data_IF_357577996718
#
_entry.id   IF_357577996718
#
_cell.length_a   1.000
_cell.length_b   1.000
_cell.length_c   1.000
_cell.angle_alpha   90.00
_cell.angle_beta   90.00
_cell.angle_gamma   90.00
#
_symmetry.space_group_name_H-M   'P 1'
#
loop_
_entity.id
_entity.type
_entity.pdbx_description
1 polymer ?
#
# COMPACT_ATOMS: atom_id res chain seq x y z
N UNK A 1 26.87 9.24 22.90
CA UNK A 1 27.29 8.74 24.42
C UNK A 1 26.14 9.29 25.78
N UNK A 2 25.99 10.47 25.39
CA UNK A 2 24.89 11.15 26.61
C UNK A 2 23.63 10.92 26.38
N UNK A 3 23.31 10.66 24.90
CA UNK A 3 22.00 10.65 24.65
C UNK A 3 21.81 8.88 24.72
N UNK A 4 22.50 8.38 24.81
CA UNK A 4 22.33 6.66 24.61
C UNK A 4 22.01 6.43 26.29
N UNK A 5 22.78 7.00 27.27
CA UNK A 5 22.64 6.99 28.77
C UNK A 5 21.35 7.62 29.14
N UNK A 6 20.82 8.86 28.53
CA UNK A 6 19.66 9.37 29.32
C UNK A 6 18.12 8.82 28.60
N UNK A 7 18.39 7.90 27.77
CA UNK A 7 17.63 6.92 26.75
C UNK A 7 17.62 5.55 27.70
N UNK A 8 18.74 5.29 28.54
CA UNK A 8 18.77 3.68 29.40
C UNK A 8 17.32 3.44 29.77
N UNK A 9 16.26 4.35 30.17
CA UNK A 9 14.90 3.45 30.93
C UNK A 9 14.03 3.45 30.01
N UNK A 10 14.04 4.13 28.45
CA UNK A 10 13.41 3.69 27.83
C UNK A 10 12.96 2.42 26.54
N UNK A 11 12.21 2.06 26.27
CA UNK A 11 11.62 0.85 25.98
C UNK A 11 11.54 0.72 24.68
N UNK A 12 12.53 1.99 23.34
CA UNK A 12 12.67 2.51 21.97
C UNK A 12 13.41 1.67 21.57
N UNK A 13 13.62 1.71 20.37
CA UNK A 13 14.86 1.77 19.57
C UNK A 13 15.11 3.18 18.89
N UNK A 14 16.06 3.36 19.34
CA UNK A 14 16.83 4.91 18.78
C UNK A 14 17.86 5.14 17.49
N UNK A 15 17.25 5.78 16.48
CA UNK A 15 18.40 6.34 15.18
C UNK A 15 18.32 7.35 15.28
N UNK A 16 19.94 8.05 15.35
CA UNK A 16 20.18 9.24 14.71
C UNK A 16 21.59 9.37 14.12
N UNK A 17 21.79 10.32 13.32
CA UNK A 17 22.34 11.21 12.37
C UNK A 17 23.91 11.29 12.97
N UNK A 18 24.71 10.76 12.97
CA UNK A 18 26.29 11.46 13.49
C UNK A 18 27.28 11.19 12.51
N UNK A 19 28.13 12.03 12.56
CA UNK A 19 30.00 12.08 12.22
C UNK A 19 30.73 11.27 12.67
N UNK A 20 30.65 10.02 12.66
CA UNK A 20 31.76 9.16 13.03
C UNK A 20 33.03 9.19 12.41
N UNK A 21 34.52 8.83 12.96
CA UNK A 21 35.67 8.35 12.59
C UNK A 21 35.72 7.15 12.44
N UNK A 22 36.23 6.81 11.72
CA UNK A 22 36.87 4.89 11.47
C UNK A 22 37.83 5.13 10.17
N UNK A 23 39.27 4.24 10.09
CA UNK A 23 39.44 3.86 9.38
C UNK A 23 40.55 4.89 8.57
N UNK A 24 40.76 6.23 9.79
CA UNK A 24 41.38 7.53 9.42
C UNK A 24 40.58 8.42 8.97
N UNK A 25 38.97 8.11 8.39
CA UNK A 25 38.30 8.89 7.69
C UNK A 25 37.16 8.59 8.50
N UNK A 26 36.10 10.24 7.59
CA UNK A 26 35.16 10.55 8.66
C UNK A 26 33.79 9.81 7.78
N UNK A 27 32.73 9.45 8.14
CA UNK A 27 31.63 8.65 7.54
C UNK A 27 29.92 9.18 7.97
N UNK A 28 29.26 9.99 7.39
CA UNK A 28 27.76 10.04 7.77
C UNK A 28 27.53 8.99 7.93
N UNK A 29 27.06 8.96 9.34
CA UNK A 29 26.52 7.53 9.60
C UNK A 29 25.11 7.41 10.78
N UNK A 30 24.40 6.74 10.55
CA UNK A 30 23.19 6.78 11.47
C UNK A 30 23.53 5.51 12.65
N UNK A 31 23.46 5.97 14.05
CA UNK A 31 23.49 5.30 15.17
C UNK A 31 22.44 4.56 15.89
N UNK A 32 22.23 3.53 16.08
CA UNK A 32 21.50 2.68 16.52
C UNK A 32 21.75 2.05 17.31
N UNK A 33 20.60 2.71 18.99
CA UNK A 33 20.97 2.06 20.13
C UNK A 33 19.33 1.86 21.04
N UNK A 34 19.46 1.34 22.12
CA UNK A 34 18.43 0.98 22.76
C UNK A 34 18.85 0.54 24.41
N UNK A 35 18.16 1.08 25.52
CA UNK A 35 18.44 0.60 26.74
C UNK A 35 19.96 0.80 26.89
N UNK A 36 20.29 2.13 26.96
CA UNK A 36 21.89 2.89 26.99
C UNK A 36 22.94 1.81 26.56
N UNK A 37 22.77 0.93 25.82
CA UNK A 37 23.53 0.22 24.60
C UNK A 37 23.15 0.31 22.77
N UNK A 38 24.42 0.58 22.29
CA UNK A 38 24.42 0.90 21.24
C UNK A 38 24.56 -0.78 20.63
N UNK A 39 23.20 -0.53 19.25
CA UNK A 39 23.33 -1.90 18.46
C UNK A 39 24.33 -2.06 17.47
N UNK A 40 24.60 -0.75 16.47
CA UNK A 40 25.09 -0.62 15.48
C UNK A 40 24.95 0.63 15.25
N UNK A 41 25.71 0.68 13.64
CA UNK A 41 26.37 1.98 12.92
C UNK A 41 26.01 1.61 11.65
N UNK A 42 25.65 2.64 10.77
CA UNK A 42 25.06 2.36 9.31
C UNK A 42 25.81 3.90 8.96
N UNK A 43 26.57 3.04 7.86
CA UNK A 43 27.09 4.57 7.04
C UNK A 43 26.56 4.57 5.75
N UNK A 44 26.66 5.98 5.31
CA UNK A 44 25.83 5.78 4.36
C UNK A 44 26.49 5.89 2.81
N UNK A 45 25.41 5.17 2.26
CA UNK A 45 26.31 4.71 0.75
C UNK A 45 26.17 5.49 0.17
N UNK A 46 25.25 6.19 -0.69
CA UNK A 46 25.78 7.24 -1.82
C UNK A 46 25.96 8.72 -0.78
N UNK A 47 26.64 9.36 -1.51
CA UNK A 47 27.14 10.79 -1.10
C UNK A 47 26.97 11.63 -2.26
N UNK A 48 26.02 12.61 -2.03
CA UNK A 48 25.67 13.35 -3.13
C UNK A 48 26.94 14.68 -2.93
N UNK A 49 27.50 14.78 -4.53
CA UNK A 49 28.73 15.98 -4.79
C UNK A 49 28.21 16.36 -6.17
N UNK A 50 26.99 16.90 -5.95
CA UNK A 50 26.52 17.50 -7.09
C UNK A 50 25.72 19.25 -6.84
N UNK A 51 25.43 19.87 -7.92
CA UNK A 51 24.68 21.59 -7.38
C UNK A 51 25.51 21.77 -5.96
N UNK A 52 24.33 21.91 -5.02
CA UNK A 52 24.29 22.50 -3.69
C UNK A 52 25.36 21.46 -2.51
N UNK A 53 25.44 19.81 -3.00
CA UNK A 53 25.62 19.42 -2.27
C UNK A 53 27.07 19.21 -2.16
N UNK A 54 28.06 18.76 -1.55
CA UNK A 54 29.33 18.49 -1.28
C UNK A 54 30.15 17.15 -0.63
N UNK A 55 29.00 16.56 0.01
CA UNK A 55 28.84 15.76 1.05
C UNK A 55 30.65 14.47 0.87
N UNK A 56 31.03 14.39 -0.73
CA UNK A 56 32.38 13.84 -0.87
C UNK A 56 33.28 14.35 -0.61
N UNK A 57 33.13 15.83 -0.09
CA UNK A 57 34.49 16.52 0.38
C UNK A 57 34.94 16.15 1.94
N UNK A 58 33.92 16.08 2.51
CA UNK A 58 34.29 15.75 3.86
C UNK A 58 34.10 13.87 4.41
N UNK A 59 33.01 13.38 3.35
CA UNK A 59 32.82 12.03 4.04
C UNK A 59 33.29 10.84 2.88
N UNK A 60 33.55 9.61 3.90
CA UNK A 60 33.75 8.37 3.00
C UNK A 60 32.80 7.81 2.59
N UNK A 61 32.16 6.91 1.52
CA UNK A 61 31.05 6.01 1.06
C UNK A 61 30.70 4.89 1.96
N UNK A 62 30.18 3.75 2.94
CA UNK A 62 30.01 2.73 2.95
C UNK A 62 30.80 2.00 2.04
N UNK A 63 30.96 1.89 0.71
CA UNK A 63 31.82 1.19 -0.15
C UNK A 63 33.01 0.84 -0.38
N UNK A 64 33.46 1.88 0.41
CA UNK A 64 34.93 2.25 0.38
C UNK A 64 35.68 1.83 1.86
N UNK A 65 34.48 1.47 2.69
CA UNK A 65 34.91 0.64 3.85
C UNK A 65 35.04 -0.68 4.13
N UNK A 66 36.58 -0.63 4.64
CA UNK A 66 36.87 -2.36 5.32
C UNK A 66 36.25 -3.05 6.58
N UNK A 67 36.47 -2.42 7.31
CA UNK A 67 35.90 -3.00 8.43
C UNK A 67 34.50 -3.02 8.31
N UNK A 68 34.06 -3.96 9.18
CA UNK A 68 32.59 -4.60 9.76
C UNK A 68 32.68 -3.87 10.76
N UNK A 69 33.19 -3.35 11.76
CA UNK A 69 33.07 -2.98 13.13
C UNK A 69 33.26 -1.69 13.07
N UNK A 70 33.16 -1.16 14.62
CA UNK A 70 33.30 0.44 14.95
C UNK A 70 33.93 0.57 16.22
N UNK A 71 34.52 1.00 16.73
CA UNK A 71 35.32 1.22 18.11
C UNK A 71 34.45 2.84 18.37
N UNK A 72 33.56 2.72 19.37
CA UNK A 72 33.02 4.23 19.92
C UNK A 72 33.16 3.88 21.78
N UNK A 73 34.50 4.66 22.06
CA UNK A 73 34.86 4.89 23.40
C UNK A 73 35.58 3.72 23.62
N UNK A 74 35.06 2.67 24.55
CA UNK A 74 35.96 1.31 24.52
C UNK A 74 35.46 0.20 24.45
N UNK A 75 34.39 0.59 23.35
CA UNK A 75 33.40 -0.98 22.65
C UNK A 75 33.29 -1.17 21.24
N UNK A 76 33.35 -1.83 21.15
CA UNK A 76 33.33 -2.26 19.72
C UNK A 76 31.54 -2.82 18.77
N UNK A 77 31.46 -2.08 18.13
CA UNK A 77 29.73 -2.33 17.51
C UNK A 77 29.75 -2.74 16.37
N UNK A 78 29.00 -3.19 15.59
CA UNK A 78 28.64 -3.72 14.03
C UNK A 78 28.66 -2.39 13.20
N UNK A 79 29.00 -2.77 12.15
CA UNK A 79 29.09 -1.43 11.27
C UNK A 79 28.88 -1.82 9.86
N UNK A 80 28.29 -1.49 9.29
CA UNK A 80 27.56 -1.51 7.65
C UNK A 80 26.51 -1.34 6.91
N UNK A 81 26.34 -0.96 5.93
CA UNK A 81 25.34 -0.72 5.30
C UNK A 81 24.40 -1.69 4.89
N UNK A 82 24.19 -2.70 5.23
CA UNK A 82 23.62 -4.16 4.96
C UNK A 82 23.29 -4.43 6.53
N UNK A 83 23.29 -3.62 7.93
CA UNK A 83 22.49 -3.97 8.52
C UNK A 83 21.07 -4.41 8.85
N UNK A 84 20.83 -5.41 9.21
CA UNK A 84 19.15 -5.88 9.66
C UNK A 84 18.92 -5.46 11.17
N UNK A 85 17.91 -4.87 12.05
CA UNK A 85 18.26 -4.91 13.50
C UNK A 85 16.52 -5.52 13.64
N UNK A 86 16.62 -6.79 14.50
CA UNK A 86 15.61 -7.54 14.89
C UNK A 86 14.98 -7.91 15.76
N UNK A 87 13.88 -7.57 16.07
CA UNK A 87 12.91 -7.88 17.27
C UNK A 87 11.71 -8.51 16.78
N UNK A 88 11.65 -10.15 17.07
CA UNK A 88 10.98 -10.84 16.69
C UNK A 88 10.52 -10.87 15.04
N UNK A 89 9.02 -10.92 14.18
CA UNK A 89 8.63 -10.22 13.59
C UNK A 89 8.77 -9.00 13.23
N UNK A 90 9.54 -7.78 13.78
CA UNK A 90 9.81 -6.64 12.95
C UNK A 90 11.12 -6.82 12.85
N UNK A 91 11.90 -6.57 11.77
CA UNK A 91 13.00 -6.31 11.04
C UNK A 91 13.24 -4.81 10.63
N UNK A 92 14.02 -4.26 11.08
CA UNK A 92 14.57 -2.86 10.40
C UNK A 92 15.65 -2.48 9.89
N UNK A 93 15.39 -1.65 8.50
CA UNK A 93 16.55 -1.20 8.10
C UNK A 93 16.55 -0.26 7.87
N UNK A 94 18.11 0.85 7.30
CA UNK A 94 18.29 2.02 7.17
C UNK A 94 18.86 2.30 6.31
N UNK A 95 18.64 3.57 5.59
CA UNK A 95 19.64 4.26 4.99
C UNK A 95 19.41 6.41 5.16
N UNK A 96 20.16 6.33 4.58
CA UNK A 96 20.51 7.71 4.98
C UNK A 96 20.08 8.89 3.62
N UNK A 97 19.58 9.69 3.38
CA UNK A 97 19.00 10.83 2.55
C UNK A 97 19.09 10.42 1.22
N UNK A 98 20.20 10.68 0.52
CA UNK A 98 20.53 9.85 -0.57
C UNK A 98 20.67 8.81 -1.42
N UNK A 99 20.97 7.96 -0.11
CA UNK A 99 20.36 6.71 -0.50
C UNK A 99 19.27 6.34 -0.66
N UNK A 100 18.22 6.91 -0.56
CA UNK A 100 16.62 6.83 -1.16
C UNK A 100 16.71 7.14 -2.78
N UNK A 101 17.13 8.51 -3.65
CA UNK A 101 17.17 9.11 -4.62
C UNK A 101 18.06 8.34 -5.53
N UNK A 102 18.54 7.06 -5.54
CA UNK A 102 19.31 6.40 -6.40
C UNK A 102 18.53 5.34 -7.50
N UNK A 103 19.04 4.87 -8.60
CA UNK A 103 17.81 3.78 -9.27
C UNK A 103 17.83 3.00 -8.07
N UNK A 104 18.60 1.92 -7.38
CA UNK A 104 18.62 0.85 -7.06
C UNK A 104 19.09 1.34 -5.41
N UNK A 105 18.08 1.63 -4.18
CA UNK A 105 18.42 2.12 -3.05
C UNK A 105 18.70 0.79 -1.83
N UNK A 106 19.43 1.36 -1.14
CA UNK A 106 19.91 0.07 -0.06
C UNK A 106 18.36 -0.49 0.46
N UNK A 107 17.48 0.56 0.57
CA UNK A 107 16.05 -0.14 1.25
C UNK A 107 15.46 -1.28 0.10
N UNK A 108 15.90 -1.34 -1.34
CA UNK A 108 15.33 -2.26 -1.95
C UNK A 108 16.25 -3.89 -1.73
N UNK A 109 17.31 -3.72 -1.25
CA UNK A 109 18.02 -4.91 -0.98
C UNK A 109 17.74 -5.28 0.27
N UNK A 110 17.60 -4.27 1.75
CA UNK A 110 17.48 -4.67 2.93
C UNK A 110 16.04 -5.15 2.52
N UNK A 111 15.17 -5.01 2.29
CA UNK A 111 13.80 -5.35 2.15
C UNK A 111 13.84 -6.79 1.50
N UNK A 112 14.77 -7.48 0.64
CA UNK A 112 14.70 -8.30 -0.17
C UNK A 112 14.99 -9.48 1.16
N UNK A 113 16.00 -9.30 1.53
CA UNK A 113 16.80 -9.79 3.09
C UNK A 113 15.93 -9.90 3.73
N UNK A 114 14.94 -9.47 3.92
CA UNK A 114 13.90 -9.32 5.12
C UNK A 114 13.18 -8.07 5.90
N UNK A 115 14.11 -7.02 5.81
CA UNK A 115 13.76 -6.10 6.60
C UNK A 115 12.01 -5.24 6.63
N UNK A 116 11.41 -5.22 6.60
CA UNK A 116 10.42 -4.72 6.83
C UNK A 116 9.60 -3.52 7.39
N UNK A 117 10.47 -2.76 7.71
CA UNK A 117 10.49 -1.54 7.85
C UNK A 117 11.66 -0.82 7.78
N UNK A 118 11.88 0.32 6.78
CA UNK A 118 12.77 1.37 6.40
C UNK A 118 12.82 2.16 7.10
N UNK A 119 13.73 3.23 7.93
CA UNK A 119 13.97 4.34 8.40
C UNK A 119 14.69 5.02 7.66
N UNK A 120 14.79 6.10 7.09
CA UNK A 120 15.85 7.50 6.39
C UNK A 120 15.87 8.54 7.14
N UNK A 121 16.89 8.53 7.60
CA UNK A 121 17.54 9.89 8.00
C UNK A 121 17.71 10.54 7.02
N UNK A 122 17.52 12.51 7.14
CA UNK A 122 17.31 13.04 5.89
C UNK A 122 18.16 14.53 6.43
N UNK A 123 19.05 14.97 5.59
CA UNK A 123 19.01 16.82 5.57
C UNK A 123 18.67 17.01 3.84
N UNK A 124 17.41 16.45 3.90
CA UNK A 124 17.38 17.54 2.48
C UNK A 124 17.17 19.01 2.48
N UNK A 125 17.12 19.57 1.53
CA UNK A 125 17.18 21.07 1.34
C UNK A 125 15.64 20.84 0.20
N UNK A 126 14.91 21.96 0.63
CA UNK A 126 13.95 22.53 -0.12
C UNK A 126 14.15 23.25 -1.46
N UNK A 127 13.32 22.65 -2.18
CA UNK A 127 13.08 23.44 -3.68
C UNK A 127 12.01 23.45 -3.81
N UNK A 128 11.46 24.12 -4.46
CA UNK A 128 10.03 24.65 -5.32
C UNK A 128 9.50 23.20 -6.02
N UNK A 129 8.24 22.51 -5.32
CA UNK A 129 8.13 21.13 -6.36
C UNK A 129 8.76 19.67 -5.51
N UNK A 130 9.16 19.68 -5.24
CA UNK A 130 10.75 18.42 -4.46
C UNK A 130 9.75 17.88 -3.45
N UNK A 131 8.52 18.08 -2.57
CA UNK A 131 7.86 18.03 -1.78
C UNK A 131 7.31 16.87 -2.13
N UNK A 132 6.63 17.32 -3.38
CA UNK A 132 5.70 16.27 -4.05
C UNK A 132 6.25 15.19 -4.60
N UNK A 133 6.96 15.49 -5.30
CA UNK A 133 8.24 14.29 -5.99
C UNK A 133 8.41 13.13 -4.98
N UNK A 134 9.40 14.25 -3.59
CA UNK A 134 9.87 13.28 -2.34
C UNK A 134 8.53 12.49 -1.84
N UNK A 135 7.23 12.77 -1.30
CA UNK A 135 6.21 12.51 -1.10
C UNK A 135 5.75 10.75 -1.74
N UNK A 136 5.76 11.42 -3.24
CA UNK A 136 5.70 10.22 -4.19
C UNK A 136 6.59 9.09 -4.41
N UNK A 137 7.97 9.58 -3.86
CA UNK A 137 8.96 8.56 -4.12
C UNK A 137 8.67 7.89 -2.96
N UNK A 138 8.53 8.28 -2.34
CA UNK A 138 8.59 7.71 -0.74
C UNK A 138 7.17 6.29 -0.38
N UNK A 139 6.30 7.05 -0.95
CA UNK A 139 5.15 6.08 -1.02
C UNK A 139 5.54 4.57 -2.50
N UNK A 140 5.95 5.41 -3.35
CA UNK A 140 6.76 4.08 -4.18
C UNK A 140 7.36 3.57 -3.90
N UNK A 141 8.02 3.51 -3.41
CA UNK A 141 9.80 2.84 -2.60
C UNK A 141 8.70 1.87 -1.63
N UNK A 142 7.74 2.44 -0.42
CA UNK A 142 7.26 1.61 0.20
C UNK A 142 6.58 0.34 -0.40
N UNK A 143 5.38 0.70 -1.35
CA UNK A 143 5.19 -0.09 -2.16
C UNK A 143 5.62 -1.17 -2.82
N UNK A 144 7.09 -0.75 -3.41
CA UNK A 144 8.02 -1.74 -3.82
C UNK A 144 8.50 -2.77 -3.10
N UNK A 145 8.55 -2.04 -2.13
CA UNK A 145 9.28 -2.77 -1.12
C UNK A 145 8.11 -3.65 -0.14
N UNK A 146 6.92 -3.40 -0.45
CA UNK A 146 5.85 -3.72 0.49
C UNK A 146 6.60 -3.74 2.14
N UNK A 147 6.56 -2.26 2.40
CA UNK A 147 7.50 -2.21 3.44
C UNK A 147 6.88 -0.79 4.23
N UNK A 148 7.12 -0.61 6.16
CA UNK A 148 6.61 0.31 6.16
C UNK A 148 7.64 1.28 5.87
N UNK A 149 8.04 2.93 5.48
CA UNK A 149 8.76 3.39 5.18
C UNK A 149 8.63 4.71 6.18
N UNK A 150 9.74 5.28 6.89
CA UNK A 150 9.67 6.29 7.98
C UNK A 150 10.97 7.02 7.74
N UNK A 151 10.51 8.19 6.67
CA UNK A 151 11.22 9.16 6.90
C UNK A 151 11.43 10.44 8.02
N UNK A 152 12.49 11.12 8.20
CA UNK A 152 12.87 11.99 8.74
C UNK A 152 13.97 13.13 8.40
N UNK A 153 13.56 14.27 8.09
CA UNK A 153 14.39 15.31 7.81
C UNK A 153 14.66 16.55 8.65
N UNK A 154 15.96 16.72 8.73
CA UNK A 154 16.09 18.12 9.54
C UNK A 154 15.30 19.27 9.53
N UNK A 155 15.10 19.95 10.38
CA UNK A 155 14.61 20.81 10.35
C UNK A 155 14.93 22.39 10.49
N UNK A 156 13.92 23.41 11.21
CA UNK A 156 14.69 25.14 11.44
C UNK A 156 16.09 24.52 12.52
N UNK A 157 16.05 23.82 13.54
CA UNK A 157 17.13 24.33 13.98
C UNK A 157 18.63 23.60 13.27
N UNK A 158 18.35 23.02 12.26
CA UNK A 158 19.86 22.56 11.40
C UNK A 158 20.76 23.73 10.94
N UNK A 159 21.68 23.70 10.75
CA UNK A 159 23.22 24.37 10.64
C UNK A 159 22.61 24.76 8.91
N UNK A 160 22.92 25.80 8.24
CA UNK A 160 22.44 26.36 7.26
C UNK A 160 23.10 27.35 6.82
N UNK A 161 23.76 27.35 5.37
CA UNK A 161 24.44 28.31 4.61
C UNK A 161 23.21 29.19 3.80
N UNK A 162 23.31 28.45 2.47
CA UNK A 162 22.51 28.57 1.40
C UNK A 162 21.03 27.92 1.20
N UNK A 163 20.88 26.99 2.19
CA UNK A 163 19.74 25.99 2.11
C UNK A 163 19.00 26.14 3.14
N UNK A 164 17.50 25.88 2.91
CA UNK A 164 16.31 25.99 4.17
C UNK A 164 16.41 23.89 3.64
N UNK A 165 15.93 23.67 5.07
CA UNK A 165 15.07 22.72 5.96
C UNK A 165 14.08 22.83 6.38
N UNK A 166 12.86 22.24 5.78
CA UNK A 166 11.75 22.07 6.44
C UNK A 166 11.06 21.28 7.42
N UNK A 167 11.87 20.44 7.98
CA UNK A 167 11.51 19.59 8.99
C UNK A 167 10.40 18.45 8.89
N UNK A 168 10.52 17.95 7.75
CA UNK A 168 9.31 16.93 6.97
C UNK A 168 9.69 15.79 7.98
N UNK A 169 8.60 15.15 8.45
CA UNK A 169 8.56 14.28 8.59
C UNK A 169 7.55 13.12 7.64
N UNK A 170 7.69 11.83 7.48
CA UNK A 170 6.60 11.05 6.38
C UNK A 170 6.93 9.81 6.72
N UNK A 171 5.70 9.07 7.00
CA UNK A 171 5.60 7.79 7.41
C UNK A 171 4.73 6.75 6.45
N UNK A 172 5.20 5.95 5.48
CA UNK A 172 4.52 5.31 4.63
C UNK A 172 4.44 3.59 4.89
N UNK A 173 3.15 2.95 4.20
CA UNK A 173 2.84 1.81 4.47
C UNK A 173 2.15 1.03 2.93
N UNK A 174 3.45 0.50 2.53
CA UNK A 174 2.79 -0.06 1.34
C UNK A 174 2.21 0.63 0.56
N UNK A 175 3.17 1.51 -0.05
CA UNK A 175 2.59 2.76 -0.61
C UNK A 175 1.51 3.59 -0.27
N UNK A 176 0.98 4.06 0.76
CA UNK A 176 -0.19 4.23 1.36
C UNK A 176 0.52 5.60 2.42
N UNK A 177 0.16 6.82 2.44
CA UNK A 177 0.78 7.58 3.21
C UNK A 177 -0.19 7.11 4.32
N UNK A 178 0.31 7.30 5.05
CA UNK A 178 -0.13 7.02 7.18
C UNK A 178 -0.04 8.36 8.01
N UNK A 179 0.50 9.12 7.70
CA UNK A 179 1.26 10.28 8.43
C UNK A 179 2.48 11.06 7.94
N UNK A 180 2.31 12.47 7.97
CA UNK A 180 2.86 13.68 7.32
C UNK A 180 2.95 14.73 8.35
N UNK A 181 4.19 15.46 8.67
CA UNK A 181 4.49 16.62 9.46
C UNK A 181 4.05 17.96 8.64
N UNK A 182 3.21 18.73 9.47
CA UNK A 182 3.76 20.07 9.20
C UNK A 182 4.88 20.66 8.04
N UNK A 183 5.47 21.47 7.83
CA UNK A 183 6.64 21.69 6.78
C UNK A 183 6.61 23.65 7.35
N UNK A 184 8.26 23.78 7.63
CA UNK A 184 8.61 25.10 7.89
C UNK A 184 8.20 25.28 9.06
N UNK A 185 7.96 24.26 10.14
CA UNK A 185 7.63 25.18 11.40
C UNK A 185 8.80 25.23 12.27
N UNK A 186 8.95 26.36 12.95
CA UNK A 186 10.13 26.76 14.19
C UNK A 186 9.76 25.82 15.03
N UNK A 187 9.19 25.06 16.03
CA UNK A 187 8.79 24.52 16.71
C UNK A 187 9.17 22.65 16.41
N UNK A 188 9.61 22.08 17.46
CA UNK A 188 9.58 20.68 17.41
C UNK A 188 8.43 19.84 16.98
N UNK A 189 8.53 18.81 16.00
CA UNK A 189 7.40 17.99 15.66
C UNK A 189 7.43 16.58 16.08
N UNK A 190 6.87 15.92 16.46
CA UNK A 190 6.63 14.12 16.31
C UNK A 190 5.21 14.04 15.63
N UNK A 191 6.11 13.04 14.62
CA UNK A 191 5.25 11.99 14.19
C UNK A 191 4.81 11.00 14.33
N UNK A 192 3.78 10.46 14.38
CA UNK A 192 3.77 9.00 15.31
C UNK A 192 2.31 8.14 14.35
N UNK A 193 2.54 7.04 13.59
CA UNK A 193 2.19 6.20 13.09
C UNK A 193 2.27 4.93 14.01
N UNK A 194 1.31 3.96 13.16
CA UNK A 194 1.57 2.05 13.34
C UNK A 194 1.77 1.81 12.02
N UNK A 195 2.58 0.68 12.11
CA UNK A 195 2.82 -0.19 10.71
C UNK A 195 1.88 -1.65 11.06
N UNK A 196 1.49 -2.20 10.24
CA UNK A 196 0.90 -3.31 10.50
C UNK A 196 2.22 -4.69 9.66
N UNK A 197 3.15 -5.13 10.39
CA UNK A 197 3.84 -5.84 10.11
C UNK A 197 3.19 -7.45 9.45
N UNK A 198 2.24 -7.72 9.32
CA UNK A 198 1.65 -9.12 10.41
C UNK A 198 0.84 -8.93 8.45
N UNK A 199 0.34 -8.09 7.79
CA UNK A 199 -0.21 -7.74 6.75
C UNK A 199 0.76 -7.57 5.34
N UNK A 200 2.25 -6.47 5.58
CA UNK A 200 3.24 -6.71 4.58
C UNK A 200 3.70 -7.85 4.81
N UNK A 201 3.95 -8.80 6.14
CA UNK A 201 4.27 -10.03 5.61
C UNK A 201 3.32 -11.33 4.89
N UNK A 202 2.36 -11.19 4.74
CA UNK A 202 1.17 -11.69 4.19
C UNK A 202 1.01 -11.28 2.55
N UNK A 203 1.30 -10.07 2.61
CA UNK A 203 1.78 -9.41 1.50
C UNK A 203 2.54 -10.01 0.30
N UNK A 204 3.65 -9.89 0.86
CA UNK A 204 5.02 -10.77 0.41
C UNK A 204 4.81 -12.04 0.18
N UNK A 205 4.10 -12.89 0.91
CA UNK A 205 3.90 -14.29 1.13
C UNK A 205 3.20 -14.75 0.06
N UNK A 206 2.04 -14.07 -0.65
CA UNK A 206 1.17 -14.21 -1.97
C UNK A 206 1.79 -13.57 -2.74
N UNK A 207 2.92 -12.58 -3.20
CA UNK A 207 3.58 -11.85 -3.89
C UNK A 207 4.55 -13.12 -4.48
N UNK A 208 4.26 -13.82 -5.29
CA UNK A 208 5.68 -14.48 -5.94
C UNK A 208 6.76 -13.83 -6.53
N UNK A 209 6.56 -12.38 -7.39
CA UNK A 209 7.16 -11.88 -8.09
C UNK A 209 8.46 -11.11 -6.88
N UNK A 210 8.00 -10.89 -6.01
CA UNK A 210 9.05 -10.14 -4.88
C UNK A 210 10.15 -11.16 -4.46
N UNK A 211 9.76 -12.46 -4.32
CA UNK A 211 10.36 -13.46 -3.99
C UNK A 211 11.48 -13.93 -4.67
N UNK A 212 11.11 -13.50 -5.93
CA UNK A 212 12.16 -13.72 -7.21
C UNK A 212 12.58 -12.91 -7.07
N UNK A 213 12.86 -11.82 -6.84
CA UNK A 213 13.86 -10.38 -6.67
C UNK A 213 15.13 -10.65 -6.02
N UNK A 214 14.49 -12.21 -4.88
CA UNK A 214 15.94 -12.48 -4.38
C UNK A 214 17.08 -13.02 -4.59
N UNK A 215 17.07 -13.23 -6.06
CA UNK A 215 17.76 -14.03 -6.83
C UNK A 215 18.51 -13.42 -7.15
N UNK A 216 18.56 -11.98 -7.42
CA UNK A 216 19.69 -10.86 -7.50
C UNK A 216 20.40 -10.22 -6.64
N UNK A 217 20.33 -10.43 -5.69
CA UNK A 217 20.90 -10.37 -3.91
C UNK A 217 22.65 -10.70 -4.13
N UNK A 218 23.28 -9.52 -3.53
CA UNK A 218 24.78 -10.39 -3.18
C UNK A 218 24.89 -12.02 -2.60
N UNK A 219 25.76 -12.51 -2.64
CA UNK A 219 26.28 -13.34 -2.18
C UNK A 219 26.24 -13.11 -0.71
N UNK A 220 26.89 -12.28 0.05
CA UNK A 220 27.11 -12.17 1.14
C UNK A 220 25.59 -10.98 1.87
N UNK A 221 25.32 -12.09 2.97
CA UNK A 221 23.95 -11.64 3.60
C UNK A 221 24.29 -10.64 4.44
N UNK A 222 23.19 -10.27 4.90
CA UNK A 222 22.48 -8.83 5.96
C UNK A 222 23.47 -9.47 6.95
N UNK A 223 23.88 -8.65 7.99
CA UNK A 223 24.47 -8.87 9.15
C UNK A 223 23.26 -8.92 9.69
N UNK A 224 22.88 -9.71 11.15
CA UNK A 224 21.31 -9.33 11.75
C UNK A 224 22.12 -8.92 13.29
N UNK A 225 21.41 -7.64 13.88
CA UNK A 225 21.72 -7.40 15.06
C UNK A 225 20.21 -7.64 16.10
N UNK A 226 20.08 -8.30 16.78
CA UNK A 226 19.15 -8.68 17.90
C UNK A 226 19.12 -7.58 19.08
N UNK A 227 17.55 -7.15 18.77
CA UNK A 227 17.60 -6.08 19.97
C UNK A 227 15.64 -6.79 20.38
N UNK A 228 15.17 -5.45 21.18
CA UNK A 228 14.09 -6.25 21.69
C UNK A 228 13.18 -5.11 22.07
N UNK A 229 12.23 -5.26 21.63
CA UNK A 229 10.71 -4.29 22.21
C UNK A 229 9.99 -5.59 22.23
N UNK A 230 9.14 -5.06 23.44
CA UNK A 230 7.75 -5.35 23.66
C UNK A 230 6.70 -4.97 22.68
N UNK A 231 5.68 -5.52 22.15
CA UNK A 231 4.67 -5.67 21.76
C UNK A 231 3.50 -6.57 22.51
N UNK A 232 2.71 -5.37 23.21
CA UNK A 232 1.71 -6.15 24.06
C UNK A 232 0.91 -7.14 23.08
N UNK A 233 0.46 -8.37 24.05
CA UNK A 233 -0.30 -9.17 23.53
C UNK A 233 -1.86 -8.89 23.30
N UNK A 234 -2.55 -8.84 22.05
CA UNK A 234 -3.59 -8.43 21.85
C UNK A 234 -3.65 -6.86 21.68
N UNK A 235 -2.48 -6.44 21.05
CA UNK A 235 -2.25 -5.06 20.19
C UNK A 235 -2.93 -5.28 19.20
N UNK A 236 -4.09 -4.22 19.30
CA UNK A 236 -4.79 -3.86 18.00
C UNK A 236 -4.49 -1.98 17.35
N UNK A 237 -4.46 -2.35 15.96
CA UNK A 237 -4.02 -0.56 15.23
C UNK A 237 -5.23 0.03 15.85
N UNK A 238 -4.53 1.57 15.85
CA UNK A 238 -5.24 2.47 16.58
C UNK A 238 -5.68 3.36 16.12
N UNK A 239 -5.03 3.53 14.44
CA UNK A 239 -5.53 4.06 13.12
C UNK A 239 -6.16 3.48 12.62
N UNK A 240 -6.88 4.77 12.19
CA UNK A 240 -8.36 4.00 11.31
C UNK A 240 -7.78 3.23 10.35
N UNK A 241 -8.36 2.04 9.95
CA UNK A 241 -8.71 1.16 8.95
C UNK A 241 -9.94 1.74 8.07
N UNK A 242 -10.00 1.55 6.53
CA UNK A 242 -11.12 1.71 5.90
C UNK A 242 -11.78 0.74 5.92
N UNK A 243 -12.76 0.45 6.65
CA UNK A 243 -13.80 -0.74 6.32
C UNK A 243 -14.49 -1.10 4.93
N UNK A 244 -14.50 -0.26 3.83
CA UNK A 244 -14.62 -0.37 2.56
C UNK A 244 -13.53 -0.24 1.43
N UNK A 245 -12.41 -1.20 1.92
CA UNK A 245 -11.43 -0.33 0.48
C UNK A 245 -11.58 -0.65 -0.90
N UNK A 246 -12.90 -1.55 -1.19
CA UNK A 246 -13.24 -1.69 -2.31
C UNK A 246 -14.48 -0.66 -2.64
N UNK A 247 -14.68 0.17 -1.85
CA UNK A 247 -15.68 0.91 -2.32
C UNK A 247 -15.05 2.25 -2.65
N UNK A 248 -15.49 3.06 -4.21
CA UNK A 248 -14.43 4.14 -4.54
C UNK A 248 -14.76 5.44 -3.22
N UNK A 249 -14.01 6.44 -3.16
CA UNK A 249 -14.57 7.86 -2.38
C UNK A 249 -13.79 8.98 -2.37
N UNK A 250 -14.15 10.11 -1.72
CA UNK A 250 -13.07 10.95 -1.28
C UNK A 250 -13.38 11.84 -3.18
N UNK A 251 -12.15 12.40 -3.58
CA UNK A 251 -12.34 13.14 -4.46
C UNK A 251 -11.85 12.61 -6.31
N UNK A 252 -11.49 11.58 -6.14
CA UNK A 252 -11.23 10.23 -7.30
C UNK A 252 -12.35 9.36 -7.37
N UNK A 253 -13.46 9.50 -6.68
CA UNK A 253 -15.13 8.80 -6.68
C UNK A 253 -15.23 8.49 -8.15
N UNK A 254 -15.50 9.85 -8.93
CA UNK A 254 -15.51 9.75 -10.26
C UNK A 254 -14.93 8.90 -11.41
N UNK A 255 -13.49 9.16 -10.83
CA UNK A 255 -12.39 8.78 -11.84
C UNK A 255 -12.45 7.05 -11.73
N UNK A 256 -12.98 6.24 -10.51
CA UNK A 256 -12.85 5.62 -10.33
C UNK A 256 -14.02 4.57 -10.28
N UNK A 257 -14.87 5.42 -10.38
CA UNK A 257 -16.32 4.92 -11.11
C UNK A 257 -16.60 4.61 -12.15
N UNK A 258 -16.13 5.67 -13.78
CA UNK A 258 -15.63 5.48 -14.41
C UNK A 258 -15.03 4.37 -14.82
N UNK A 259 -13.96 4.04 -13.61
CA UNK A 259 -12.95 3.26 -14.67
C UNK A 259 -13.17 1.57 -14.52
N UNK A 260 -13.82 1.27 -12.88
CA UNK A 260 -14.51 0.02 -12.77
C UNK A 260 -15.63 -0.26 -14.10
N UNK A 261 -16.12 0.53 -14.72
CA UNK A 261 -17.39 0.34 -15.43
C UNK A 261 -16.93 -0.39 -16.68
N UNK A 262 -15.67 0.93 -17.59
CA UNK A 262 -14.81 0.59 -18.19
C UNK A 262 -14.52 -0.82 -18.23
N UNK A 263 -13.63 -0.65 -17.59
CA UNK A 263 -13.80 -2.67 -17.13
C UNK A 263 -14.41 -3.64 -17.46
N UNK A 264 -15.25 -3.18 -16.81
CA UNK A 264 -16.40 -4.50 -17.10
C UNK A 264 -17.19 -4.32 -18.68
N UNK A 265 -17.22 -3.19 -19.02
CA UNK A 265 -17.62 -3.14 -20.45
C UNK A 265 -16.73 -3.68 -21.66
N UNK A 266 -14.96 -3.73 -21.39
CA UNK A 266 -14.36 -3.79 -21.92
C UNK A 266 -14.04 -5.55 -21.96
N UNK A 267 -13.99 -6.45 -20.67
CA UNK A 267 -14.35 -7.48 -20.40
C UNK A 267 -15.54 -7.91 -21.41
N UNK A 268 -16.72 -7.75 -21.40
CA UNK A 268 -17.79 -8.21 -21.75
C UNK A 268 -17.69 -8.12 -23.60
N UNK A 269 -17.59 -6.88 -23.50
CA UNK A 269 -17.36 -6.71 -25.32
C UNK A 269 -16.63 -7.72 -26.02
N UNK A 270 -15.37 -8.08 -25.44
CA UNK A 270 -14.31 -8.84 -25.45
C UNK A 270 -14.56 -10.18 -25.60
N UNK A 271 -15.69 -11.00 -24.69
CA UNK A 271 -16.46 -12.00 -24.46
C UNK A 271 -17.31 -12.13 -25.76
N UNK A 272 -18.15 -11.24 -26.15
CA UNK A 272 -19.12 -10.91 -27.22
C UNK A 272 -18.76 -11.32 -28.80
N UNK A 273 -17.52 -10.28 -28.81
CA UNK A 273 -16.53 -10.56 -29.74
C UNK A 273 -16.12 -11.76 -29.96
N UNK A 274 -15.38 -12.39 -29.34
CA UNK A 274 -15.12 -13.48 -29.34
C UNK A 274 -15.63 -14.70 -29.58
N UNK A 275 -17.00 -14.69 -28.80
CA UNK A 275 -18.17 -15.62 -29.22
C UNK A 275 -18.85 -15.50 -30.24
N UNK A 276 -18.51 -14.61 -31.00
CA UNK A 276 -19.93 -13.98 -32.53
C UNK A 276 -21.00 -14.01 -31.67
N UNK A 277 -21.29 -13.46 -30.80
CA UNK A 277 -22.71 -12.99 -30.25
C UNK A 277 -23.07 -11.95 -30.62
N UNK A 278 -24.50 -11.72 -31.06
CA UNK A 278 -25.72 -11.34 -31.84
C UNK A 278 -26.26 -10.52 -31.41
N UNK A 279 -26.59 -11.13 -29.90
CA UNK A 279 -27.67 -10.67 -28.91
C UNK A 279 -27.25 -11.15 -27.28
N UNK A 280 -27.51 -10.25 -26.67
CA UNK A 280 -27.43 -10.70 -25.11
C UNK A 280 -28.74 -10.79 -24.20
N UNK A 281 -28.46 -11.64 -23.28
CA UNK A 281 -30.10 -12.07 -22.54
C UNK A 281 -29.21 -11.90 -20.97
N UNK A 282 -30.29 -11.14 -20.54
CA UNK A 282 -29.98 -10.21 -19.09
C UNK A 282 -31.26 -10.39 -18.05
N UNK A 283 -31.27 -10.74 -17.23
CA UNK A 283 -32.36 -11.29 -16.07
C UNK A 283 -32.29 -9.48 -15.12
N UNK A 284 -33.77 -9.30 -15.33
CA UNK A 284 -33.81 -8.21 -14.78
C UNK A 284 -34.64 -7.99 -13.58
N UNK A 285 -34.58 -7.96 -11.98
CA UNK A 285 -34.93 -8.13 -10.96
C UNK A 285 -35.45 -6.56 -10.75
N UNK A 286 -35.45 -5.99 -10.63
CA UNK A 286 -35.49 -4.66 -9.99
C UNK A 286 -34.44 -4.33 -9.22
N UNK A 287 -33.18 -5.00 -8.90
CA UNK A 287 -32.38 -4.68 -7.73
C UNK A 287 -31.16 -4.13 -8.35
N UNK A 288 -30.30 -3.79 -7.66
CA UNK A 288 -29.25 -2.93 -8.49
C UNK A 288 -28.23 -3.55 -8.88
N UNK A 289 -27.99 -5.11 -8.31
CA UNK A 289 -27.31 -5.64 -9.41
C UNK A 289 -27.35 -5.97 -10.73
N UNK A 290 -28.75 -6.19 -11.11
CA UNK A 290 -29.33 -6.46 -12.66
C UNK A 290 -29.57 -5.31 -13.34
N UNK A 291 -29.49 -4.29 -12.62
CA UNK A 291 -29.42 -2.62 -12.95
C UNK A 291 -27.69 -2.69 -13.64
N UNK A 292 -27.49 -2.63 -12.73
CA UNK A 292 -25.65 -2.82 -13.17
C UNK A 292 -25.41 -3.54 -14.32
N UNK A 293 -25.54 -4.56 -14.55
CA UNK A 293 -25.21 -6.11 -15.26
C UNK A 293 -25.99 -5.22 -17.14
N UNK A 294 -27.33 -4.42 -16.53
CA UNK A 294 -28.11 -4.18 -18.10
C UNK A 294 -26.98 -2.70 -18.49
N UNK A 295 -26.97 -2.06 -17.70
CA UNK A 295 -26.19 -0.90 -17.91
C UNK A 295 -24.81 -1.41 -18.77
N UNK A 296 -23.88 -2.09 -18.30
CA UNK A 296 -22.90 -2.68 -18.59
C UNK A 296 -23.10 -3.25 -20.07
N UNK A 297 -24.20 -3.82 -20.19
CA UNK A 297 -24.59 -4.73 -21.84
C UNK A 297 -24.71 -3.72 -22.38
N UNK A 298 -25.69 -2.51 -21.93
CA UNK A 298 -25.85 -1.42 -23.20
C UNK A 298 -25.14 -0.86 -23.46
N UNK A 299 -24.46 -0.14 -22.31
CA UNK A 299 -22.68 0.51 -23.18
C UNK A 299 -22.16 -0.41 -23.77
N UNK A 300 -21.64 -1.80 -23.85
CA UNK A 300 -21.10 -2.92 -24.55
C UNK A 300 -21.34 -2.37 -25.77
N UNK A 301 -22.72 -3.03 -25.97
CA UNK A 301 -23.50 -2.89 -27.47
C UNK A 301 -23.40 -0.77 -28.13
N UNK A 302 -23.22 -0.39 -27.31
CA UNK A 302 -23.34 1.31 -27.98
C UNK A 302 -21.61 1.51 -27.83
N UNK A 303 -20.95 0.93 -27.93
CA UNK A 303 -19.00 0.77 -27.65
C UNK A 303 -18.66 -0.38 -28.80
N UNK A 304 -19.38 -1.04 -29.08
CA UNK A 304 -19.69 -2.17 -30.23
C UNK A 304 -20.21 -2.05 -31.67
N UNK A 305 -21.25 -0.95 -31.34
CA UNK A 305 -21.96 -0.31 -32.28
C UNK A 305 -23.01 -1.23 -32.48
N UNK A 306 -23.40 -2.10 -31.72
CA UNK A 306 -24.64 -3.06 -32.05
C UNK A 306 -26.19 -2.57 -31.72
N UNK A 307 -26.84 -2.91 -31.89
CA UNK A 307 -28.21 -2.49 -31.89
C UNK A 307 -28.79 -2.45 -30.56
N UNK A 308 -29.20 -2.01 -29.70
CA UNK A 308 -29.78 -2.06 -28.47
C UNK A 308 -31.05 -2.86 -28.49
N UNK A 309 -31.48 -3.16 -29.37
CA UNK A 309 -32.43 -4.00 -29.47
C UNK A 309 -32.40 -5.49 -29.45
N UNK A 310 -30.93 -6.01 -29.62
CA UNK A 310 -30.41 -7.56 -29.68
C UNK A 310 -30.16 -7.21 -28.16
N UNK A 311 -30.41 -6.56 -27.13
CA UNK A 311 -30.69 -6.77 -26.15
C UNK A 311 -31.82 -7.60 -25.60
N UNK A 312 -31.71 -8.56 -24.84
CA UNK A 312 -33.30 -8.69 -24.38
C UNK A 312 -33.42 -8.49 -22.84
N UNK A 313 -33.65 -7.66 -22.20
CA UNK A 313 -34.00 -7.66 -20.72
C UNK A 313 -34.89 -8.68 -20.32
N UNK A 314 -35.01 -9.47 -19.65
CA UNK A 314 -36.01 -10.38 -19.29
C UNK A 314 -36.64 -10.11 -17.58
N UNK A 315 -37.59 -10.09 -17.41
CA UNK A 315 -38.04 -9.68 -16.00
C UNK A 315 -39.02 -10.99 -15.82
N UNK A 316 -39.00 -11.68 -14.83
CA UNK A 316 -39.50 -13.11 -14.41
C UNK A 316 -40.23 -12.66 -13.23
N UNK A 317 -41.56 -11.95 -13.44
CA UNK A 317 -42.21 -11.75 -12.25
C UNK A 317 -42.88 -13.07 -11.28
N UNK A 318 -42.45 -13.58 -10.56
CA UNK A 318 -42.71 -14.67 -9.27
C UNK A 318 -43.76 -14.31 -8.08
N UNK A 319 -43.73 -15.15 -6.51
CA UNK A 319 -44.31 -14.78 -5.44
C UNK A 319 -43.86 -13.67 -4.78
N UNK A 320 -42.25 -13.53 -5.04
CA UNK A 320 -41.34 -12.31 -4.22
C UNK A 320 -42.01 -11.05 -4.74
N UNK A 321 -42.15 -10.85 -6.08
CA UNK A 321 -41.69 -9.85 -6.85
C UNK A 321 -42.75 -8.96 -6.26
N UNK A 322 -42.44 -7.59 -5.95
CA UNK A 322 -43.12 -6.33 -5.55
C UNK A 322 -43.15 -5.79 -7.07
N UNK A 323 -44.53 -5.13 -6.79
CA UNK A 323 -45.57 -3.89 -8.00
C UNK A 323 -43.80 -3.09 -8.60
N UNK A 324 -43.48 -2.56 -7.08
CA UNK A 324 -42.45 -1.40 -7.12
C UNK A 324 -40.98 -1.96 -8.36
N UNK A 325 -40.50 -3.28 -7.71
CA UNK A 325 -39.37 -3.66 -8.51
C UNK A 325 -39.65 -4.38 -10.08
N UNK A 326 -41.29 -4.49 -9.83
CA UNK A 326 -41.47 -5.26 -11.41
C UNK A 326 -41.56 -3.54 -11.99
N UNK A 327 -42.17 -2.92 -11.99
CA UNK A 327 -42.05 -1.61 -12.41
C UNK A 327 -41.07 -1.16 -12.92
N UNK A 328 -40.23 -0.82 -11.89
CA UNK A 328 -38.29 -0.33 -12.16
C UNK A 328 -37.56 -1.48 -12.72
N UNK A 329 -38.34 -2.59 -13.35
CA UNK A 329 -37.41 -3.08 -14.04
C UNK A 329 -38.27 -3.35 -15.77
N UNK A 330 -39.33 -2.94 -15.83
CA UNK A 330 -39.59 -2.61 -17.60
C UNK A 330 -39.63 -1.13 -17.29
N UNK A 331 -39.77 -0.27 -16.26
CA UNK A 331 -38.89 1.00 -16.90
C UNK A 331 -37.88 0.97 -17.45
N UNK A 332 -37.06 0.84 -16.52
CA UNK A 332 -35.63 1.05 -16.93
C UNK A 332 -34.95 0.12 -18.22
N UNK A 333 -35.20 -0.95 -18.68
CA UNK A 333 -35.45 -1.54 -20.02
C UNK A 333 -36.40 -0.80 -20.76
N UNK A 334 -37.01 -0.30 -20.80
CA UNK A 334 -37.88 0.50 -21.74
C UNK A 334 -36.98 1.67 -22.42
N UNK A 335 -36.87 2.44 -20.82
CA UNK A 335 -35.81 3.54 -21.40
C UNK A 335 -34.30 3.42 -21.62
N UNK A 336 -33.91 2.59 -22.10
CA UNK A 336 -33.00 2.38 -22.53
C UNK A 336 -33.07 1.64 -24.06
N UNK A 337 -33.74 1.29 -24.25
CA UNK A 337 -34.22 0.64 -25.56
C UNK A 337 -33.83 -0.46 -26.27
N UNK A 338 -33.88 -1.09 -25.07
CA UNK A 338 -34.05 -2.83 -24.76
C UNK A 338 -35.20 -3.26 -24.70
N UNK A 339 -35.12 -4.71 -25.56
CA UNK A 339 -36.13 -5.72 -26.17
C UNK A 339 -36.49 -5.97 -24.71
N UNK A 340 -37.87 -5.63 -24.09
CA UNK A 340 -38.35 -6.12 -22.54
C UNK A 340 -39.37 -7.70 -23.32
N UNK A 341 -38.72 -8.43 -22.39
CA UNK A 341 -39.34 -9.76 -22.33
C UNK A 341 -39.71 -10.36 -20.32
N UNK A 342 -41.22 -10.98 -21.01
CA UNK A 342 -41.88 -10.71 -19.54
C UNK A 342 -42.36 -12.62 -19.37
N UNK A 343 -42.02 -13.35 -18.49
CA UNK A 343 -42.16 -14.02 -18.25
C UNK A 343 -42.15 -14.46 -17.21
N UNK A 344 -43.72 -15.11 -16.50
CA UNK A 344 -44.21 -15.04 -15.39
C UNK A 344 -43.69 -16.22 -15.14
N UNK A 345 -43.26 -17.02 -13.80
CA UNK A 345 -42.68 -17.91 -13.47
C UNK A 345 -43.64 -18.65 -11.96
N UNK A 346 -44.87 -17.85 -12.01
CA UNK A 346 -45.50 -18.08 -11.26
C UNK A 346 -46.29 -20.14 -10.99
N UNK A 347 -46.29 -20.25 -12.06
CA UNK A 347 -46.87 -21.61 -12.85
C UNK A 347 -46.02 -22.29 -12.42
N UNK A 348 -44.53 -22.49 -12.93
CA UNK A 348 -43.47 -23.05 -12.99
C UNK A 348 -43.22 -23.76 -11.89
N UNK A 349 -43.11 -22.86 -10.62
CA UNK A 349 -42.92 -22.69 -9.00
C UNK A 349 -44.02 -23.23 -8.37
N UNK A 350 -45.08 -23.02 -8.95
CA UNK A 350 -46.57 -24.39 -8.73
C UNK A 350 -46.00 -25.59 -8.38
N UNK A 351 -45.89 -25.72 -10.17
CA UNK A 351 -45.45 -27.10 -10.46
C UNK A 351 -44.16 -27.88 -9.83
N UNK A 352 -43.23 -27.49 -9.78
CA UNK A 352 -42.26 -27.48 -8.81
C UNK A 352 -42.67 -28.00 -7.51
N UNK A 353 -42.99 -26.95 -6.83
CA UNK A 353 -43.73 -27.59 -5.22
C UNK A 353 -44.69 -28.85 -5.16
N UNK A 354 -45.69 -28.88 -6.32
CA UNK A 354 -45.81 -30.38 -6.43
C UNK A 354 -45.32 -31.34 -6.62
N UNK A 355 -43.98 -31.40 -7.22
CA UNK A 355 -43.12 -32.14 -8.07
C UNK A 355 -42.51 -32.95 -6.68
N UNK A 356 -42.22 -31.99 -5.81
CA UNK A 356 -41.45 -31.86 -4.25
C UNK A 356 -42.17 -32.29 -3.56
N UNK A 357 -42.92 -32.21 -3.02
CA UNK A 357 -43.94 -32.62 -2.32
C UNK A 357 -44.07 -31.72 -1.26
N UNK A 358 -43.63 -30.14 -1.81
CA UNK A 358 -43.70 -28.65 -0.85
C UNK A 358 -44.89 -28.06 -0.67
N UNK A 359 -45.30 -27.65 0.25
CA UNK A 359 -46.66 -26.52 0.43
C UNK A 359 -46.45 -25.49 0.16
N UNK A 360 -46.90 -24.81 -0.77
CA UNK A 360 -46.22 -23.38 -1.33
C UNK A 360 -46.72 -22.20 0.16
N UNK A 361 -47.70 -22.58 1.13
CA UNK A 361 -47.89 -21.73 2.10
C UNK A 361 -46.73 -21.85 3.17
N UNK A 362 -46.04 -22.46 3.13
CA UNK A 362 -44.09 -22.60 3.87
C UNK A 362 -43.40 -21.64 3.33
N UNK A 363 -43.19 -20.37 3.72
CA UNK A 363 -41.94 -19.51 3.17
C UNK A 363 -40.74 -19.86 3.77
N UNK A 364 -40.30 -21.01 3.49
CA UNK A 364 -38.51 -21.83 3.79
C UNK A 364 -37.68 -21.23 2.97
N UNK A 365 -36.33 -21.69 2.92
CA UNK A 365 -35.62 -21.91 1.76
C UNK A 365 -35.59 -22.65 0.63
N UNK A 366 -36.58 -23.63 0.46
CA UNK A 366 -37.33 -24.03 -0.68
C UNK A 366 -38.13 -23.08 -1.47
N UNK A 367 -39.27 -22.79 -0.80
CA UNK A 367 -39.76 -21.67 -1.22
C UNK A 367 -39.36 -20.66 -1.85
N UNK A 368 -38.52 -19.77 -1.25
CA UNK A 368 -37.68 -18.82 -2.14
C UNK A 368 -36.18 -19.83 -3.06
N UNK A 369 -35.90 -20.54 -3.21
CA UNK A 369 -34.75 -21.23 -3.98
C UNK A 369 -35.59 -21.61 -5.43
N UNK A 370 -36.89 -21.76 -5.11
CA UNK A 370 -37.80 -22.45 -6.18
C UNK A 370 -38.19 -21.26 -7.30
N UNK A 371 -37.94 -20.31 -6.78
CA UNK A 371 -37.85 -18.88 -7.53
C UNK A 371 -37.06 -18.12 -8.49
N UNK A 372 -36.01 -18.68 -7.44
CA UNK A 372 -34.83 -18.17 -8.08
C UNK A 372 -33.99 -18.86 -9.41
#
# INVERSE_FOLDING_TARGET
LQLVSNTADLDILTIVGVPLRTENRLINAAVVFQKGAIRGVVPKTYLPNYKEFQEQRWFTSATELRESTISIGKEEYPMGSHLLFRSGRLTAGIEICEDLWVPVPPSSLLTMEGANIIFNLSASNELIGKHAYLRSLICQQSARCMAGYVYASSGFGESSTDLVFAGNGIIAENGNLLAESPRFTMEEQLVISEIDIETLQNDRQVNTSFMYGTSGLPKEKAQVVDFQVRIPDGFSLTRPVDPHPFTPSGEALKERCEEIFHIQVAGLAKRLVHAHAQTAVVGISGGLDSTLALLVTVMTFDALKMPRGQIIGITMPGFGTTDRTYTNACDLIRSLGVTLKEIPIKEACLQHFRDIDHDPSVHDVTYENSQA
#
